data_IF_406839648359
#
_entry.id   IF_406839648359
#
_cell.length_a   1.000
_cell.length_b   1.000
_cell.length_c   1.000
_cell.angle_alpha   90.00
_cell.angle_beta   90.00
_cell.angle_gamma   90.00
#
_symmetry.space_group_name_H-M   'P 1'
#
loop_
_entity.id
_entity.type
_entity.pdbx_description
1 polymer ?
#
# COMPACT_ATOMS: atom_id res chain seq x y z
N UNK A 1 3.81 -23.78 -48.50
CA UNK A 1 4.83 -23.13 -47.21
C UNK A 1 4.45 -23.65 -46.41
N UNK A 2 5.14 -24.20 -45.02
CA UNK A 2 4.49 -24.51 -44.08
C UNK A 2 4.56 -23.55 -43.25
N UNK A 3 3.52 -23.36 -41.84
CA UNK A 3 3.18 -22.09 -40.67
C UNK A 3 4.27 -22.77 -39.87
N UNK A 4 4.57 -21.32 -39.37
CA UNK A 4 5.61 -21.34 -38.19
C UNK A 4 5.18 -22.54 -36.85
N UNK A 5 5.65 -22.92 -36.65
CA UNK A 5 5.54 -23.70 -35.17
C UNK A 5 5.43 -23.08 -34.06
N UNK A 6 4.38 -23.15 -33.03
CA UNK A 6 4.58 -21.81 -32.04
C UNK A 6 5.52 -22.06 -31.10
N UNK A 7 6.96 -21.35 -30.75
CA UNK A 7 7.97 -21.56 -30.25
C UNK A 7 7.39 -21.91 -28.91
N UNK A 8 8.32 -22.93 -28.26
CA UNK A 8 7.93 -23.35 -26.68
C UNK A 8 8.56 -22.77 -26.07
N UNK A 9 8.08 -21.98 -25.13
CA UNK A 9 8.20 -20.86 -24.35
C UNK A 9 9.11 -21.71 -23.11
N UNK A 10 10.29 -21.37 -22.71
CA UNK A 10 10.62 -22.31 -21.63
C UNK A 10 10.22 -22.43 -19.89
N UNK A 11 9.33 -23.08 -19.64
CA UNK A 11 8.72 -23.39 -17.90
C UNK A 11 9.73 -22.52 -17.13
N UNK A 12 11.08 -22.79 -17.07
CA UNK A 12 12.02 -21.77 -16.21
C UNK A 12 12.27 -20.64 -16.03
N UNK A 13 12.22 -20.16 -17.74
CA UNK A 13 11.78 -18.77 -17.71
C UNK A 13 10.31 -18.15 -17.46
N UNK A 14 9.54 -19.04 -17.45
CA UNK A 14 8.19 -18.29 -16.91
C UNK A 14 8.10 -17.80 -15.41
N UNK A 15 8.46 -19.32 -14.89
CA UNK A 15 8.70 -18.87 -13.44
C UNK A 15 9.73 -18.14 -12.78
N UNK A 16 11.18 -17.79 -13.66
CA UNK A 16 11.81 -16.64 -12.90
C UNK A 16 11.03 -15.44 -13.35
N UNK A 17 10.36 -15.30 -14.43
CA UNK A 17 9.45 -14.11 -14.67
C UNK A 17 8.30 -13.58 -13.91
N UNK A 18 8.01 -14.98 -13.69
CA UNK A 18 6.56 -14.87 -12.53
C UNK A 18 7.05 -14.37 -11.00
N UNK A 19 8.38 -15.44 -10.44
CA UNK A 19 8.74 -14.35 -9.22
C UNK A 19 9.31 -12.67 -9.10
N UNK A 20 9.88 -12.90 -10.39
CA UNK A 20 10.25 -11.17 -10.63
C UNK A 20 9.38 -10.11 -10.81
N UNK A 21 8.72 -10.89 -10.97
CA UNK A 21 6.86 -9.86 -11.45
C UNK A 21 6.06 -9.71 -10.10
N UNK A 22 6.17 -11.04 -9.43
CA UNK A 22 5.75 -11.06 -7.98
C UNK A 22 6.66 -9.96 -6.64
N UNK A 23 8.06 -10.05 -7.34
CA UNK A 23 8.86 -8.96 -6.20
C UNK A 23 8.68 -7.96 -6.63
N UNK A 24 8.30 -7.14 -7.90
CA UNK A 24 8.84 -5.84 -8.69
C UNK A 24 7.09 -5.13 -8.43
N UNK A 25 5.77 -5.78 -8.28
CA UNK A 25 4.46 -5.88 -7.72
C UNK A 25 4.29 -5.81 -6.46
N UNK A 26 4.55 -6.40 -6.03
CA UNK A 26 4.20 -6.14 -4.77
C UNK A 26 4.61 -5.33 -3.77
N UNK A 27 5.91 -4.49 -4.71
CA UNK A 27 5.97 -3.30 -4.26
C UNK A 27 5.91 -2.16 -5.50
N UNK A 28 4.84 -1.18 -5.33
CA UNK A 28 4.60 -0.04 -5.66
C UNK A 28 4.64 0.99 -4.41
N UNK A 29 5.32 0.27 -3.10
CA UNK A 29 5.31 0.93 -1.99
C UNK A 29 5.78 2.63 -2.68
N UNK A 30 5.46 3.85 -2.35
CA UNK A 30 5.50 5.32 -2.92
C UNK A 30 4.51 5.52 -3.88
N UNK A 31 4.08 4.92 -4.61
CA UNK A 31 2.92 5.37 -5.76
C UNK A 31 1.72 4.84 -5.61
N UNK A 32 1.07 4.21 -4.59
CA UNK A 32 -0.10 3.84 -4.52
C UNK A 32 -0.28 4.68 -3.25
N UNK A 33 0.48 4.63 -2.01
CA UNK A 33 0.23 5.75 -0.93
C UNK A 33 0.47 7.03 -1.44
N UNK A 34 0.98 7.74 -2.33
CA UNK A 34 0.81 8.57 -2.64
C UNK A 34 -0.74 8.74 -3.24
N UNK A 35 -1.23 8.39 -4.23
CA UNK A 35 -2.63 8.16 -4.81
C UNK A 35 -3.33 8.39 -3.83
N UNK A 36 -3.12 7.49 -2.88
CA UNK A 36 -4.10 7.42 -1.87
C UNK A 36 -3.98 8.56 -0.92
N UNK A 37 -3.00 9.34 -0.57
CA UNK A 37 -2.65 10.78 0.13
C UNK A 37 -3.73 11.79 -0.72
N UNK A 38 -3.35 12.05 -1.90
CA UNK A 38 -3.62 12.60 -2.94
C UNK A 38 -5.05 13.03 -3.07
N UNK A 39 -5.86 11.55 -2.97
CA UNK A 39 -7.54 11.57 -2.66
C UNK A 39 -8.05 11.98 -1.17
N UNK A 40 -7.36 11.18 -0.64
CA UNK A 40 -7.22 11.65 1.00
C UNK A 40 -7.81 12.77 1.73
N UNK A 41 -6.25 13.82 1.09
CA UNK A 41 -6.13 15.15 1.17
C UNK A 41 -7.34 15.98 0.01
N UNK A 42 -7.12 15.56 -1.28
CA UNK A 42 -8.63 16.32 -1.65
C UNK A 42 -9.96 16.08 -0.93
N UNK A 43 -10.06 15.16 -0.57
CA UNK A 43 -11.34 15.21 0.33
C UNK A 43 -11.56 15.61 1.61
N UNK A 44 -10.44 15.37 2.29
CA UNK A 44 -10.10 16.42 3.73
C UNK A 44 -10.77 17.85 3.49
N UNK A 45 -10.42 18.47 2.78
CA UNK A 45 -10.01 19.90 1.94
C UNK A 45 -9.25 20.86 2.92
N UNK A 46 -8.69 20.25 3.63
CA UNK A 46 -7.59 21.23 4.77
C UNK A 46 -6.73 20.35 5.02
N UNK A 47 -5.38 20.79 5.14
CA UNK A 47 -3.85 20.27 5.03
C UNK A 47 -3.71 19.41 6.73
N UNK A 48 -4.32 20.45 7.37
CA UNK A 48 -4.33 19.75 8.83
C UNK A 48 -5.33 18.27 9.00
N UNK A 49 -6.63 18.84 8.86
CA UNK A 49 -7.05 17.08 8.61
C UNK A 49 -6.57 16.17 7.79
N UNK A 50 -6.14 16.27 6.68
CA UNK A 50 -5.36 15.45 6.21
C UNK A 50 -3.82 14.89 6.57
N UNK A 51 -3.24 15.66 7.27
CA UNK A 51 -2.37 14.80 8.17
C UNK A 51 -2.61 14.00 9.40
N UNK A 52 -4.08 14.34 9.99
CA UNK A 52 -4.73 13.69 10.79
C UNK A 52 -5.09 12.01 9.99
N UNK A 53 -5.84 12.21 9.29
CA UNK A 53 -6.19 11.31 8.29
C UNK A 53 -5.14 10.35 8.02
N UNK A 54 -3.90 10.44 7.92
CA UNK A 54 -3.01 9.46 7.46
C UNK A 54 -2.36 8.44 8.11
N UNK A 55 -2.29 8.97 9.47
CA UNK A 55 -2.73 7.97 10.86
C UNK A 55 -3.70 6.95 10.96
N UNK A 56 -4.59 7.28 10.54
CA UNK A 56 -5.78 6.55 10.45
C UNK A 56 -5.64 5.23 10.32
N UNK A 57 -5.66 4.94 8.72
CA UNK A 57 -5.07 3.65 8.24
C UNK A 57 -4.01 3.20 8.38
N UNK A 58 -3.25 3.13 9.27
CA UNK A 58 -2.04 2.63 9.72
C UNK A 58 -2.41 1.98 11.25
N UNK A 59 -3.32 2.65 11.93
CA UNK A 59 -4.05 2.20 13.09
C UNK A 59 -4.53 1.15 12.63
N UNK A 60 -5.58 1.28 12.00
CA UNK A 60 -6.52 0.11 11.61
C UNK A 60 -5.85 -0.78 10.68
N UNK A 61 -5.08 -1.12 9.90
CA UNK A 61 -4.45 -1.86 9.31
C UNK A 61 -3.63 -3.07 10.59
N UNK A 62 -2.80 -1.85 11.43
CA UNK A 62 -2.32 -2.74 12.90
C UNK A 62 -3.24 -3.54 13.37
N UNK A 63 -4.73 -2.95 14.32
CA UNK A 63 -5.09 -3.61 14.69
C UNK A 63 -6.00 -4.75 14.17
N UNK A 64 -6.42 -4.74 12.09
CA UNK A 64 -6.79 -5.82 11.63
C UNK A 64 -5.61 -6.96 11.85
N UNK A 65 -4.29 -6.95 11.33
CA UNK A 65 -3.61 -7.67 11.23
C UNK A 65 -3.00 -8.47 12.99
N UNK A 66 -3.17 -7.37 14.17
CA UNK A 66 -3.46 -8.48 15.13
C UNK A 66 -4.52 -9.67 15.11
N UNK A 67 -5.96 -8.62 15.30
CA UNK A 67 -6.83 -9.52 15.56
C UNK A 67 -6.91 -10.69 14.22
N UNK A 68 -6.50 -10.61 13.28
CA UNK A 68 -6.29 -11.79 12.08
C UNK A 68 -5.33 -12.79 12.51
N UNK A 69 -3.98 -12.52 13.39
CA UNK A 69 -3.39 -13.39 13.35
C UNK A 69 -3.35 -14.44 14.79
N UNK A 70 -3.73 -13.58 16.15
CA UNK A 70 -4.56 -13.70 17.07
C UNK A 70 -5.52 -14.90 16.29
N UNK A 71 -5.97 -14.71 16.38
CA UNK A 71 -7.56 -15.59 15.70
C UNK A 71 -6.88 -16.56 14.76
N UNK A 72 -5.72 -16.82 14.14
CA UNK A 72 -5.60 -17.65 13.18
C UNK A 72 -4.55 -18.97 13.55
N UNK A 73 -3.78 -18.16 15.30
CA UNK A 73 -2.54 -18.71 15.52
C UNK A 73 -2.86 -18.97 16.97
N UNK A 74 -4.00 -19.14 17.67
CA UNK A 74 -4.66 -18.56 19.43
C UNK A 74 -3.31 -18.53 20.05
N UNK A 75 -2.70 -17.78 19.46
CA UNK A 75 -0.99 -16.89 20.37
C UNK A 75 -1.26 -15.41 20.35
N UNK A 76 -1.15 -14.87 21.60
CA UNK A 76 -1.46 -13.37 21.44
C UNK A 76 -0.05 -12.59 21.39
N UNK A 77 1.05 -13.82 21.25
CA UNK A 77 2.37 -12.88 20.85
C UNK A 77 2.49 -12.36 19.30
N UNK A 78 2.14 -13.99 18.48
CA UNK A 78 2.26 -13.37 17.20
C UNK A 78 1.38 -12.60 16.52
N UNK A 79 0.05 -12.05 17.10
CA UNK A 79 -0.75 -10.74 16.99
C UNK A 79 -0.38 -9.86 17.25
N UNK A 80 0.59 -9.68 18.79
CA UNK A 80 1.13 -8.25 18.68
C UNK A 80 2.04 -7.95 17.90
N UNK A 81 2.98 -8.50 17.22
CA UNK A 81 3.96 -8.93 16.39
C UNK A 81 3.09 -8.54 15.24
N UNK A 82 2.32 -9.14 14.26
CA UNK A 82 2.13 -8.54 13.15
C UNK A 82 1.30 -7.50 13.52
N UNK A 83 0.80 -6.78 14.53
CA UNK A 83 -0.12 -5.60 14.55
C UNK A 83 1.21 -4.65 14.50
N UNK A 84 2.07 -4.53 15.41
CA UNK A 84 3.06 -3.71 15.22
C UNK A 84 4.13 -3.75 14.26
N UNK A 85 4.06 -4.60 13.69
CA UNK A 85 4.71 -4.31 12.11
C UNK A 85 3.96 -4.24 11.04
N UNK A 86 2.52 -4.41 11.24
CA UNK A 86 1.54 -3.83 10.59
C UNK A 86 1.68 -2.44 10.39
N UNK A 87 1.72 -1.73 11.54
CA UNK A 87 1.81 -0.03 11.84
C UNK A 87 3.32 -0.05 11.46
N UNK A 88 4.32 -0.40 12.11
CA UNK A 88 5.27 0.00 11.35
C UNK A 88 5.50 -0.10 10.12
N UNK A 89 5.43 -1.20 9.08
CA UNK A 89 5.08 -1.02 7.65
C UNK A 89 4.68 0.31 6.86
N UNK A 90 3.08 0.53 7.51
CA UNK A 90 2.20 1.71 7.56
C UNK A 90 3.21 2.97 7.33
N UNK A 91 3.68 3.19 8.50
CA UNK A 91 4.83 4.56 9.00
C UNK A 91 5.90 4.48 8.02
N UNK A 92 6.15 3.49 7.56
CA UNK A 92 7.62 3.46 6.55
C UNK A 92 7.12 3.91 5.19
N UNK A 93 5.63 3.42 4.93
CA UNK A 93 5.09 4.30 3.93
C UNK A 93 4.38 5.94 3.86
N UNK A 94 4.83 6.22 5.14
CA UNK A 94 4.21 7.50 5.67
C UNK A 94 4.60 8.78 4.81
N UNK A 95 5.87 9.13 4.53
CA UNK A 95 6.18 9.91 3.62
C UNK A 95 5.29 10.23 2.26
N UNK A 96 5.58 9.05 1.48
CA UNK A 96 4.70 9.48 0.13
C UNK A 96 2.94 9.73 0.31
N UNK A 97 2.50 8.77 1.29
CA UNK A 97 1.66 9.53 1.88
C UNK A 97 0.88 10.59 2.46
N UNK A 98 1.87 11.16 2.98
CA UNK A 98 2.02 12.92 4.10
C UNK A 98 2.13 13.59 2.18
N UNK A 99 2.93 13.31 1.77
CA UNK A 99 3.26 14.20 0.15
C UNK A 99 2.09 14.18 -0.39
N UNK A 100 1.28 13.12 -1.40
CA UNK A 100 0.08 13.17 -1.76
C UNK A 100 -0.70 13.95 -0.99
N UNK A 101 -1.33 13.77 0.40
CA UNK A 101 -2.20 14.22 1.37
C UNK A 101 -1.93 15.49 0.98
N UNK A 102 -0.75 16.56 1.54
CA UNK A 102 -0.45 17.55 1.24
C UNK A 102 -0.84 18.10 -0.43
N UNK A 103 -0.15 17.65 -0.93
CA UNK A 103 -0.71 18.07 -1.95
C UNK A 103 -2.17 17.75 -2.93
N UNK A 104 -2.68 16.97 -2.34
CA UNK A 104 -4.20 16.71 -2.74
C UNK A 104 -4.80 17.94 -1.61
N UNK A 105 -4.40 18.35 -0.67
CA UNK A 105 -5.10 19.17 0.38
C UNK A 105 -5.46 20.24 -0.46
N UNK A 106 -3.82 21.24 -0.64
CA UNK A 106 -3.44 22.48 -1.35
C UNK A 106 -4.20 22.55 -2.47
N UNK A 107 -4.57 21.83 -3.38
CA UNK A 107 -5.44 21.57 -4.52
C UNK A 107 -7.04 21.53 -4.32
N UNK A 108 -7.31 20.84 -3.23
CA UNK A 108 -8.72 21.15 -3.07
C UNK A 108 -8.94 22.70 -2.14
N UNK A 109 -8.21 23.35 -1.99
CA UNK A 109 -7.95 24.51 -1.52
C UNK A 109 -8.15 25.78 -2.43
N UNK A 110 -7.52 25.60 -3.68
CA UNK A 110 -7.62 26.13 -4.88
C UNK A 110 -9.17 25.96 -5.81
N UNK A 111 -9.81 24.81 -5.89
CA UNK A 111 -10.94 24.73 -6.12
C UNK A 111 -12.08 24.77 -5.61
N UNK A 112 -12.43 25.04 -4.55
CA UNK A 112 -13.29 25.99 -4.13
C UNK A 112 -13.75 27.49 -4.23
N UNK A 113 -14.55 28.09 -5.18
CA UNK A 113 -14.99 29.26 -5.10
C UNK A 113 -14.59 30.01 -4.08
#
# INVERSE_FOLDING_TARGET
>A
MPAPLPRRGSLVSAINWMGGLSLLLFWLPVLGPLIAGLVGGWKAGAVGRAVAAVFLPALLTGLMAFAGVTYLTDWYVWGILAGVGGVLLCLLNVVPLLGGAVLGGLAARFSRP
#
